data_IF_651409869617
#
_entry.id   IF_651409869617
#
_cell.length_a   1.000
_cell.length_b   1.000
_cell.length_c   1.000
_cell.angle_alpha   90.00
_cell.angle_beta   90.00
_cell.angle_gamma   90.00
#
_symmetry.space_group_name_H-M   'P 1'
#
loop_
_entity.id
_entity.type
_entity.pdbx_description
1 polymer ?
#
# COMPACT_ATOMS: atom_id res chain seq x y z
N UNK A 1 -2.57 11.41 -3.54
CA UNK A 1 -2.43 10.07 -3.51
C UNK A 1 -3.68 9.74 -1.97
N UNK A 2 -3.40 10.83 -1.17
CA UNK A 2 -4.30 10.60 0.37
C UNK A 2 -5.95 10.41 -0.23
N UNK A 3 -6.08 11.30 -0.89
CA UNK A 3 -7.38 11.30 -1.15
C UNK A 3 -7.71 9.96 -1.36
N UNK A 4 -6.58 8.82 -2.55
CA UNK A 4 -7.32 7.99 -3.27
C UNK A 4 -7.32 6.75 -2.16
N UNK A 5 -6.78 7.04 -1.50
CA UNK A 5 -6.37 6.05 -0.51
C UNK A 5 -7.49 5.79 0.59
N UNK A 6 -8.32 7.33 1.17
CA UNK A 6 -9.22 7.23 1.95
C UNK A 6 -10.41 7.06 1.18
N UNK A 7 -10.79 7.42 0.48
CA UNK A 7 -11.99 7.22 -0.63
C UNK A 7 -11.70 5.94 -0.52
N UNK A 8 -10.88 5.19 -0.96
CA UNK A 8 -11.01 3.36 -0.92
C UNK A 8 -11.61 3.10 0.34
N UNK A 9 -10.58 3.77 1.83
CA UNK A 9 -11.03 3.02 2.83
C UNK A 9 -12.27 3.22 3.31
N UNK A 10 -13.04 4.59 2.83
CA UNK A 10 -14.57 5.37 3.27
C UNK A 10 -15.17 3.94 2.22
N UNK A 11 -14.94 3.15 0.85
CA UNK A 11 -15.77 2.12 0.24
C UNK A 11 -15.84 1.10 0.76
N UNK A 12 -14.81 0.52 1.23
CA UNK A 12 -14.71 -0.72 1.47
C UNK A 12 -15.00 -0.90 3.59
N UNK A 13 -15.10 0.51 3.81
CA UNK A 13 -15.91 0.74 5.32
C UNK A 13 -14.50 0.57 6.56
N UNK A 14 -13.24 0.81 6.07
CA UNK A 14 -12.30 0.64 6.63
C UNK A 14 -11.60 1.45 7.34
N UNK A 15 -11.19 1.42 8.61
CA UNK A 15 -10.35 2.27 9.83
C UNK A 15 -9.08 1.93 9.00
N UNK A 16 -8.30 2.97 9.90
CA UNK A 16 -6.43 3.09 9.93
C UNK A 16 -6.04 1.57 10.81
N UNK A 17 -7.03 1.19 11.80
CA UNK A 17 -6.63 -0.15 12.77
C UNK A 17 -6.92 -1.04 11.53
N UNK A 18 -7.99 -1.45 11.02
CA UNK A 18 -8.43 -2.15 9.55
C UNK A 18 -7.13 -2.57 8.80
N UNK A 19 -7.30 -1.19 7.77
CA UNK A 19 -6.30 -1.16 7.14
C UNK A 19 -4.69 -1.94 7.70
N UNK A 20 -4.44 -1.54 8.61
CA UNK A 20 -3.09 -1.62 9.40
C UNK A 20 -2.76 -3.72 9.76
N UNK A 21 -4.45 -4.25 10.29
CA UNK A 21 -4.50 -5.66 10.59
C UNK A 21 -4.72 -6.31 8.97
N UNK A 22 -5.02 -5.76 8.29
CA UNK A 22 -5.11 -6.26 6.51
C UNK A 22 -3.49 -6.61 6.54
N UNK A 23 -2.36 -5.38 6.84
CA UNK A 23 -1.06 -5.23 6.09
C UNK A 23 -0.54 -6.30 7.06
N UNK A 24 -0.73 -6.57 8.40
CA UNK A 24 -0.17 -7.25 9.65
C UNK A 24 -0.40 -8.96 8.55
N UNK A 25 -2.11 -9.04 8.31
CA UNK A 25 -2.37 -10.19 7.68
C UNK A 25 -1.18 -10.51 6.33
N UNK A 26 -1.28 -9.96 5.21
CA UNK A 26 -0.25 -9.73 4.35
C UNK A 26 1.19 -10.22 4.71
N UNK A 27 1.39 -10.15 5.63
CA UNK A 27 2.99 -10.11 5.52
C UNK A 27 3.11 -11.22 6.42
N UNK A 28 1.84 -11.83 6.56
CA UNK A 28 2.28 -13.16 7.72
C UNK A 28 3.48 -13.86 7.10
N UNK A 29 4.01 -14.46 7.50
CA UNK A 29 5.09 -15.84 7.04
C UNK A 29 4.98 -16.61 8.39
N UNK A 30 5.11 -17.67 7.87
CA UNK A 30 5.00 -19.66 8.41
C UNK A 30 3.58 -19.49 9.52
N UNK A 31 2.59 -18.86 8.90
CA UNK A 31 1.21 -18.30 9.68
C UNK A 31 1.17 -17.77 10.64
N UNK A 32 2.58 -17.19 10.91
CA UNK A 32 2.53 -16.03 12.15
C UNK A 32 2.24 -14.79 11.74
N UNK A 33 1.41 -14.02 12.32
CA UNK A 33 0.96 -12.79 12.27
C UNK A 33 1.58 -11.66 12.98
N UNK A 34 2.17 -10.81 12.23
CA UNK A 34 2.69 -9.58 13.22
C UNK A 34 2.05 -8.69 13.97
N UNK A 35 2.54 -8.26 15.18
CA UNK A 35 1.32 -7.16 16.06
C UNK A 35 1.21 -6.35 15.25
N UNK A 36 -0.25 -5.53 15.51
CA UNK A 36 -0.43 -4.44 14.99
C UNK A 36 0.54 -3.21 15.09
N UNK A 37 0.69 -3.15 16.75
CA UNK A 37 1.58 -2.12 16.96
C UNK A 37 2.87 -2.12 16.15
N UNK A 38 3.57 -3.15 15.24
CA UNK A 38 4.78 -3.35 14.68
C UNK A 38 5.14 -2.15 13.64
N UNK A 39 3.25 -2.32 13.07
CA UNK A 39 3.47 -0.99 11.32
C UNK A 39 2.04 -0.25 11.71
N UNK A 40 1.48 -0.09 12.63
CA UNK A 40 0.35 0.86 13.06
C UNK A 40 0.60 2.75 12.49
N UNK A 41 1.92 2.77 13.61
CA UNK A 41 2.31 4.19 13.17
C UNK A 41 3.21 4.58 11.57
N UNK A 42 3.29 3.21 10.90
CA UNK A 42 4.14 3.80 9.74
C UNK A 42 2.68 3.43 8.77
N UNK A 43 1.65 2.79 8.59
CA UNK A 43 0.39 2.47 8.21
C UNK A 43 0.08 4.46 8.15
N UNK A 44 -0.17 4.46 9.35
CA UNK A 44 -1.16 6.22 9.60
C UNK A 44 -0.15 6.71 8.83
N UNK A 45 1.04 7.00 9.02
CA UNK A 45 2.26 8.02 8.37
C UNK A 45 1.82 7.92 6.63
N UNK A 46 1.59 6.46 6.38
CA UNK A 46 1.59 6.42 4.41
C UNK A 46 0.37 6.90 4.26
N UNK A 47 -0.89 7.24 4.99
CA UNK A 47 -2.41 7.38 5.07
C UNK A 47 -2.73 8.61 4.92
N UNK A 48 -1.92 9.27 5.96
CA UNK A 48 -1.41 10.52 5.89
C UNK A 48 -0.85 11.31 4.88
N UNK A 49 0.23 10.93 4.48
CA UNK A 49 1.64 11.88 4.25
C UNK A 49 2.32 10.77 3.23
N UNK A 50 1.28 9.98 2.22
CA UNK A 50 1.96 8.97 1.19
C UNK A 50 3.56 9.44 0.47
N UNK A 51 3.86 10.76 -0.22
CA UNK A 51 4.88 10.79 -0.77
C UNK A 51 5.80 10.82 0.44
N UNK A 52 5.91 10.60 1.43
CA UNK A 52 6.86 10.51 2.64
C UNK A 52 7.46 9.31 2.87
N UNK A 53 7.14 8.44 2.41
CA UNK A 53 7.14 6.98 3.14
C UNK A 53 7.94 6.16 2.02
N UNK A 54 8.29 4.87 2.43
CA UNK A 54 8.96 3.67 1.18
C UNK A 54 8.03 3.61 0.34
N UNK A 55 8.06 3.55 -0.75
CA UNK A 55 7.02 3.05 -1.96
C UNK A 55 6.18 1.46 -1.52
N UNK A 56 6.98 0.36 -0.86
CA UNK A 56 6.57 -0.98 -0.62
C UNK A 56 4.91 -0.76 0.44
N UNK A 57 5.32 0.39 1.22
CA UNK A 57 4.24 0.48 2.52
C UNK A 57 3.30 0.37 1.96
N UNK A 58 2.78 1.49 0.66
CA UNK A 58 2.19 1.96 -0.30
C UNK A 58 1.87 0.65 -1.05
N UNK A 59 2.14 0.02 -1.53
CA UNK A 59 2.55 -1.43 -1.70
C UNK A 59 1.58 -2.00 -0.91
N UNK A 60 1.95 -2.47 -0.26
CA UNK A 60 1.47 -3.38 0.94
C UNK A 60 -0.27 -2.81 1.09
N UNK A 61 -0.05 -1.47 1.37
CA UNK A 61 -1.63 -0.66 1.36
C UNK A 61 -2.61 -0.93 0.56
N UNK A 62 -2.64 -0.25 -0.65
CA UNK A 62 -2.99 -1.06 -2.19
C UNK A 62 -3.46 -2.48 -2.51
N UNK A 63 -2.58 -3.50 -1.53
CA UNK A 63 -2.63 -4.67 -2.03
C UNK A 63 -3.43 -5.22 -0.76
N UNK A 64 -3.60 -4.61 0.66
CA UNK A 64 -4.62 -4.92 1.74
C UNK A 64 -5.75 -4.75 1.32
N UNK A 65 -6.20 -3.91 0.93
CA UNK A 65 -7.30 -3.54 -0.30
C UNK A 65 -7.92 -3.66 -0.85
N UNK A 66 -7.04 -4.81 -1.61
CA UNK A 66 -7.27 -5.74 -2.53
C UNK A 66 -7.30 -5.04 -4.17
N UNK A 67 -6.14 -3.87 -3.52
CA UNK A 67 -6.24 -3.11 -5.42
C UNK A 67 -4.35 -3.77 -5.48
N UNK A 68 -3.98 -3.56 -6.91
CA UNK A 68 -2.62 -3.37 -7.88
C UNK A 68 -1.89 -2.04 -8.08
N UNK A 69 -1.06 -2.58 -7.93
CA UNK A 69 0.07 -1.17 -8.15
C UNK A 69 0.33 -1.47 -10.07
N UNK A 70 -0.10 -0.73 -10.73
CA UNK A 70 0.68 -0.67 -12.01
C UNK A 70 1.41 1.13 -12.73
N UNK A 71 2.72 0.16 -12.98
CA UNK A 71 3.72 1.33 -13.46
C UNK A 71 3.52 1.64 -14.61
N UNK A 72 3.18 2.71 -15.55
CA UNK A 72 3.16 2.89 -16.88
C UNK A 72 3.95 4.14 -17.36
N UNK A 73 4.43 3.70 -18.71
CA UNK A 73 5.85 4.51 -19.13
C UNK A 73 5.29 5.06 -20.06
N UNK A 74 5.31 6.09 -20.82
CA UNK A 74 4.52 6.99 -22.03
C UNK A 74 5.76 6.63 -23.38
N UNK A 75 6.71 6.39 -22.83
CA UNK A 75 7.70 6.40 -24.48
C UNK A 75 7.74 4.95 -24.64
N UNK A 76 8.49 4.85 -26.24
CA UNK A 76 8.62 3.90 -27.00
C UNK A 76 10.36 4.57 -27.03
N UNK A 77 11.00 3.08 -27.08
CA UNK A 77 12.46 3.36 -27.35
C UNK A 77 12.70 2.61 -28.73
N UNK A 78 12.70 3.11 -29.79
CA UNK A 78 13.13 2.95 -30.82
C UNK A 78 14.72 2.53 -30.62
N UNK A 79 15.39 1.17 -31.04
CA UNK A 79 16.76 -0.11 -30.79
C UNK A 79 16.94 0.52 -31.81
N UNK A 80 17.70 0.98 -32.33
CA UNK A 80 18.47 1.18 -33.96
C UNK A 80 19.44 -0.42 -33.97
N UNK A 81 19.04 -1.38 -34.61
CA UNK A 81 19.99 -2.24 -35.07
C UNK A 81 21.37 -1.83 -35.78
N UNK A 82 22.40 -1.95 -34.69
CA UNK A 82 24.03 -1.19 -35.49
C UNK A 82 24.40 -2.75 -36.01
#
# INVERSE_FOLDING_TARGET
MKDVIENRMKQLGFSEYRVTKEVCQLRAQDGEVPPITKYHSSIRQAIDKPENVKFYIIEDIVKAMGGEIVIRWHNIEEVKAT
#
